data_IF_242546053841
#
_entry.id   IF_242546053841
#
_cell.length_a   1.000
_cell.length_b   1.000
_cell.length_c   1.000
_cell.angle_alpha   90.00
_cell.angle_beta   90.00
_cell.angle_gamma   90.00
#
_symmetry.space_group_name_H-M   'P 1'
#
loop_
_entity.id
_entity.type
_entity.pdbx_description
1 polymer ?
#
# COMPACT_ATOMS: atom_id res chain seq x y z
N UNK A 1 -0.18 -25.65 6.38
CA UNK A 1 -0.81 -24.55 5.48
C UNK A 1 0.89 -23.44 5.23
N UNK A 2 0.92 -22.64 4.11
CA UNK A 2 2.68 -22.29 3.89
C UNK A 2 3.11 -21.03 4.50
N UNK A 3 2.03 -21.03 5.66
CA UNK A 3 2.43 -19.86 6.47
C UNK A 3 1.54 -20.29 7.93
N UNK A 4 2.36 -20.14 9.00
CA UNK A 4 2.17 -20.41 10.27
C UNK A 4 0.65 -19.46 10.73
N UNK A 5 0.21 -18.44 10.16
CA UNK A 5 -0.89 -17.86 10.91
C UNK A 5 -0.79 -17.09 12.26
N UNK A 6 -1.72 -17.00 12.67
CA UNK A 6 -2.03 -16.02 14.15
C UNK A 6 -0.91 -16.76 15.15
N UNK A 7 -1.13 -18.24 15.13
CA UNK A 7 -0.46 -18.86 16.44
C UNK A 7 0.72 -18.84 16.25
N UNK A 8 1.70 -18.71 14.75
CA UNK A 8 2.92 -18.87 14.49
C UNK A 8 3.38 -17.41 15.18
N UNK A 9 2.49 -16.39 14.84
CA UNK A 9 2.50 -14.74 14.88
C UNK A 9 3.26 -14.71 16.51
N UNK A 10 2.24 -15.44 17.01
CA UNK A 10 2.63 -15.45 18.88
C UNK A 10 3.44 -15.75 19.38
N UNK A 11 4.30 -16.18 18.57
CA UNK A 11 6.07 -17.21 19.26
C UNK A 11 6.82 -15.91 19.03
N UNK A 12 6.42 -14.48 18.76
CA UNK A 12 7.51 -13.65 18.96
C UNK A 12 6.21 -12.29 19.31
N UNK A 13 6.01 -11.75 20.52
CA UNK A 13 6.04 -10.72 20.91
C UNK A 13 7.18 -9.67 21.78
N UNK A 14 7.04 -8.47 21.57
CA UNK A 14 7.42 -7.27 22.35
C UNK A 14 6.36 -6.26 22.68
N UNK A 15 7.16 -5.55 23.46
CA UNK A 15 6.53 -4.44 23.83
C UNK A 15 6.39 -3.31 23.20
N UNK A 16 5.34 -2.68 23.07
CA UNK A 16 5.09 -1.77 22.44
C UNK A 16 6.03 -0.17 22.27
N UNK A 17 7.24 0.11 21.68
CA UNK A 17 7.97 1.56 21.30
C UNK A 17 7.34 2.85 21.37
N UNK A 18 7.47 3.26 21.94
CA UNK A 18 6.78 5.02 21.97
C UNK A 18 5.45 4.89 21.81
N UNK A 19 4.35 4.24 22.66
CA UNK A 19 3.23 3.98 22.06
C UNK A 19 2.22 5.47 22.00
N UNK A 20 2.48 6.92 21.82
CA UNK A 20 2.30 7.83 21.88
C UNK A 20 2.30 8.40 20.44
N UNK A 21 2.97 7.93 19.67
CA UNK A 21 3.55 8.21 18.16
C UNK A 21 2.45 8.16 17.49
N UNK A 22 1.47 9.07 16.81
CA UNK A 22 0.72 8.73 16.13
C UNK A 22 0.76 8.30 15.01
N UNK A 23 0.07 7.28 14.90
CA UNK A 23 0.12 6.73 13.43
C UNK A 23 -1.30 6.43 12.31
N UNK A 24 -0.90 6.83 10.94
CA UNK A 24 -1.99 6.64 9.68
C UNK A 24 -1.54 5.65 9.03
N UNK A 25 -1.98 4.41 9.13
CA UNK A 25 -1.30 3.24 8.66
C UNK A 25 -2.05 3.62 6.83
N UNK A 26 -1.48 4.04 5.78
CA UNK A 26 -1.84 4.29 4.23
C UNK A 26 -1.81 2.87 3.69
N UNK A 27 -1.68 1.79 4.18
CA UNK A 27 -2.22 0.41 2.91
C UNK A 27 -2.96 -1.06 4.39
N UNK A 28 -3.90 -0.87 4.04
CA UNK A 28 -4.75 -2.53 4.35
C UNK A 28 -5.61 -2.64 3.38
N UNK A 29 -6.27 -4.11 3.85
CA UNK A 29 -6.97 -4.30 2.87
C UNK A 29 -8.25 -5.51 3.60
N UNK A 30 -9.42 -5.38 3.27
CA UNK A 30 -10.18 -5.96 3.36
C UNK A 30 -11.01 -6.96 3.04
N UNK A 31 -11.01 -8.41 3.24
CA UNK A 31 -12.14 -9.46 2.33
C UNK A 31 -12.66 -10.14 3.62
N UNK A 32 -13.65 -11.39 2.99
CA UNK A 32 -14.31 -12.56 3.34
C UNK A 32 -14.02 -13.30 2.01
N UNK A 33 -14.41 -14.94 2.54
CA UNK A 33 -13.99 -15.80 2.07
C UNK A 33 -13.14 -15.35 0.77
N UNK A 34 -11.29 -15.21 0.82
CA UNK A 34 -10.76 -15.34 0.05
C UNK A 34 -10.26 -16.63 -0.07
N UNK A 35 -10.01 -17.41 -0.79
CA UNK A 35 -10.12 -18.62 -1.04
C UNK A 35 -8.21 -19.39 -1.33
N UNK A 36 -7.64 -18.18 -1.32
CA UNK A 36 -6.20 -18.08 -1.86
C UNK A 36 -5.13 -17.85 -0.86
N UNK A 37 -3.99 -18.75 -1.08
CA UNK A 37 -2.55 -18.66 -0.39
C UNK A 37 -2.29 -17.73 0.13
N UNK A 38 -2.79 -16.82 1.37
CA UNK A 38 -2.94 -16.05 2.19
C UNK A 38 -3.75 -17.16 3.62
N UNK A 39 -3.42 -17.02 4.79
CA UNK A 39 -3.87 -18.01 6.09
C UNK A 39 -5.08 -17.20 6.10
N UNK A 40 -4.84 -16.03 5.94
CA UNK A 40 -6.72 -15.17 6.60
C UNK A 40 -7.47 -15.27 5.35
N UNK A 41 -8.09 -16.11 5.53
CA UNK A 41 -9.31 -16.19 4.74
C UNK A 41 -10.67 -15.23 4.43
N UNK A 42 -10.70 -14.69 6.05
CA UNK A 42 -11.35 -13.52 6.36
C UNK A 42 -10.42 -12.61 7.22
N UNK A 43 -11.03 -11.33 6.86
CA UNK A 43 -10.01 -10.04 7.15
C UNK A 43 -10.91 -8.86 7.05
N UNK A 44 -11.65 -8.82 8.36
CA UNK A 44 -12.71 -7.56 8.14
C UNK A 44 -12.52 -6.84 9.39
N UNK A 45 -13.28 -5.64 9.94
CA UNK A 45 -12.98 -4.62 10.77
C UNK A 45 -12.50 -5.46 11.93
N UNK A 46 -13.48 -6.42 12.54
CA UNK A 46 -12.71 -7.15 13.99
C UNK A 46 -11.30 -7.41 13.95
N UNK A 47 -11.08 -8.20 12.57
CA UNK A 47 -9.42 -8.83 12.44
C UNK A 47 -8.82 -7.41 12.56
N UNK A 48 -9.16 -6.42 11.61
CA UNK A 48 -8.12 -5.45 11.72
C UNK A 48 -7.45 -4.62 12.87
N UNK A 49 -8.72 -4.30 13.84
CA UNK A 49 -9.21 -3.81 15.15
C UNK A 49 -8.04 -4.55 15.96
N UNK A 50 -7.99 -6.01 15.48
CA UNK A 50 -7.00 -6.70 16.78
C UNK A 50 -5.69 -6.80 16.10
N UNK A 51 -5.17 -6.51 15.16
CA UNK A 51 -4.05 -6.08 14.50
C UNK A 51 -3.46 -4.66 15.15
N UNK A 52 -4.51 -3.74 14.59
CA UNK A 52 -3.70 -2.30 14.98
C UNK A 52 -3.99 -1.76 16.46
N UNK A 53 -4.58 -2.67 17.18
CA UNK A 53 -5.17 -1.98 18.45
C UNK A 53 -3.93 -2.86 19.78
N UNK A 54 -2.80 -3.29 19.15
CA UNK A 54 -1.76 -3.87 20.07
C UNK A 54 -1.12 -3.09 21.23
N UNK A 55 -1.38 -1.80 21.02
CA UNK A 55 -0.61 -1.02 21.97
C UNK A 55 0.07 0.13 21.17
N UNK A 56 -0.02 0.57 20.04
CA UNK A 56 0.64 1.46 19.18
C UNK A 56 -0.34 2.49 19.04
N UNK A 57 -0.31 3.62 18.48
CA UNK A 57 -1.40 4.93 18.26
C UNK A 57 -2.21 5.23 16.75
N UNK A 58 -3.20 3.91 16.67
CA UNK A 58 -2.91 4.27 14.76
C UNK A 58 -4.18 4.59 15.23
N UNK A 59 -3.69 6.04 14.71
CA UNK A 59 -5.04 7.29 14.40
C UNK A 59 -5.80 6.49 13.62
N UNK A 60 -5.39 6.20 12.31
CA UNK A 60 -6.40 6.02 10.77
C UNK A 60 -5.76 5.08 10.30
N UNK A 61 -6.73 4.38 9.30
CA UNK A 61 -6.10 3.65 8.21
C UNK A 61 -6.55 4.26 6.84
N UNK A 62 -6.04 3.47 5.78
CA UNK A 62 -6.50 3.72 4.30
C UNK A 62 -6.83 2.81 4.07
N UNK A 63 -7.81 2.21 3.53
CA UNK A 63 -8.24 1.14 2.91
C UNK A 63 -7.56 0.94 1.49
N UNK A 64 -7.11 0.15 0.39
CA UNK A 64 -6.60 -0.20 -0.41
C UNK A 64 -7.12 -1.23 -1.06
N UNK A 65 -7.94 -1.43 -2.65
CA UNK A 65 -8.51 -2.29 -3.17
C UNK A 65 -7.97 -3.75 -3.10
N UNK A 66 -8.59 -4.50 -3.32
CA UNK A 66 -8.58 -5.81 -2.80
C UNK A 66 -8.90 -7.18 -3.35
N UNK A 67 -9.75 -6.87 -4.90
CA UNK A 67 -10.56 -7.39 -5.77
C UNK A 67 -11.27 -7.69 -4.91
N UNK A 68 -11.95 -7.78 -4.31
CA UNK A 68 -13.04 -8.90 -3.13
C UNK A 68 -14.89 -7.88 -3.75
N UNK A 69 -15.57 -7.90 -3.37
CA UNK A 69 -17.00 -8.27 -2.79
C UNK A 69 -17.65 -7.09 -4.12
N UNK A 70 -17.06 -7.87 -5.27
CA UNK A 70 -17.30 -6.55 -6.42
C UNK A 70 -19.03 -6.94 -7.05
N UNK A 71 -20.11 -6.39 -7.47
CA UNK A 71 -20.75 -6.26 -7.81
C UNK A 71 -21.17 -7.61 -8.73
N UNK A 72 -22.08 -9.14 -8.81
CA UNK A 72 -22.48 -9.76 -9.31
C UNK A 72 -23.01 -9.10 -11.08
N UNK A 73 -23.63 -8.12 -10.97
CA UNK A 73 -24.57 -7.52 -12.13
C UNK A 73 -23.91 -6.43 -12.20
N UNK A 74 -24.72 -6.18 -13.91
CA UNK A 74 -24.19 -4.76 -14.21
C UNK A 74 -23.43 -4.71 -14.93
N UNK A 75 -22.87 -3.65 -15.93
CA UNK A 75 -21.68 -3.02 -16.31
C UNK A 75 -20.41 -3.46 -16.05
N UNK A 76 -19.38 -4.39 -16.51
CA UNK A 76 -18.22 -4.98 -16.27
C UNK A 76 -17.21 -3.93 -15.53
N UNK A 77 -17.36 -3.11 -15.76
CA UNK A 77 -16.68 -1.47 -15.42
C UNK A 77 -17.22 -1.42 -13.75
N UNK A 78 -18.46 -1.46 -13.55
CA UNK A 78 -19.14 -1.18 -12.71
C UNK A 78 -19.41 -1.45 -11.03
N UNK A 79 -18.76 -2.98 -11.92
CA UNK A 79 -18.51 -3.97 -10.89
C UNK A 79 -17.23 -3.50 -9.25
N UNK A 80 -16.88 -3.20 -9.49
CA UNK A 80 -15.36 -2.51 -8.68
C UNK A 80 -16.64 -1.93 -7.60
N UNK A 81 -17.43 -1.02 -7.96
CA UNK A 81 -17.98 -0.10 -7.20
C UNK A 81 -18.52 -0.80 -5.12
N UNK A 82 -19.07 -2.37 -6.06
CA UNK A 82 -19.69 -2.84 -4.76
C UNK A 82 -18.24 -3.12 -3.74
N UNK A 83 -17.34 -3.11 -4.22
CA UNK A 83 -16.31 -3.37 -2.92
C UNK A 83 -16.01 -1.74 -2.28
N UNK A 84 -16.55 -0.82 -2.97
CA UNK A 84 -16.17 0.74 -2.05
C UNK A 84 -17.62 0.37 -1.03
N UNK A 85 -18.77 -0.16 -1.78
CA UNK A 85 -19.90 -0.12 -0.82
C UNK A 85 -19.75 -0.81 0.28
N UNK A 86 -19.22 -2.48 0.20
CA UNK A 86 -18.53 -2.91 1.38
C UNK A 86 -17.48 -2.29 2.55
N UNK A 87 -16.91 -1.49 1.82
CA UNK A 87 -15.88 -1.01 2.56
C UNK A 87 -15.72 0.35 3.36
N UNK A 88 -17.41 0.99 2.64
CA UNK A 88 -17.93 2.14 3.75
C UNK A 88 -18.96 1.79 4.77
N UNK A 89 -19.04 0.61 4.70
CA UNK A 89 -20.02 -0.30 5.25
C UNK A 89 -19.03 0.05 6.82
N UNK A 90 -17.66 -1.16 6.32
CA UNK A 90 -16.89 -1.43 7.27
C UNK A 90 -16.36 -0.13 8.37
N UNK A 91 -16.45 0.95 7.34
CA UNK A 91 -15.55 2.22 8.00
C UNK A 91 -16.32 2.89 8.75
N UNK A 92 -17.99 3.00 8.30
CA UNK A 92 -18.82 3.20 9.08
C UNK A 92 -19.00 3.27 10.63
N UNK A 93 -19.15 1.47 10.62
CA UNK A 93 -19.20 0.85 11.63
C UNK A 93 -17.66 1.26 12.72
N UNK A 94 -16.64 1.45 12.47
CA UNK A 94 -15.24 1.93 12.80
C UNK A 94 -15.73 3.52 13.28
N UNK A 95 -16.24 4.29 12.49
CA UNK A 95 -16.70 5.57 12.98
C UNK A 95 -17.67 5.84 14.40
N UNK A 96 -18.41 4.40 14.17
CA UNK A 96 -19.44 4.68 15.45
C UNK A 96 -18.69 4.89 16.72
N UNK A 97 -17.54 4.85 16.82
CA UNK A 97 -16.78 4.55 18.29
C UNK A 97 -17.13 3.10 18.85
N UNK A 98 -18.33 2.50 18.91
CA UNK A 98 -18.22 1.64 20.09
C UNK A 98 -17.05 0.26 19.37
N UNK A 99 -15.85 0.33 18.75
CA UNK A 99 -15.00 -0.13 18.10
C UNK A 99 -13.89 0.23 18.95
N UNK A 100 -13.65 1.70 19.43
CA UNK A 100 -12.50 2.03 20.01
C UNK A 100 -12.10 3.39 18.87
N UNK A 101 -11.11 3.57 19.41
CA UNK A 101 -10.33 5.27 18.61
C UNK A 101 -9.97 5.15 17.40
N UNK A 102 -9.73 4.03 16.89
CA UNK A 102 -9.05 3.52 15.75
C UNK A 102 -10.14 4.46 14.45
N UNK A 103 -9.54 5.02 13.89
CA UNK A 103 -10.81 5.16 12.29
C UNK A 103 -10.24 4.31 11.24
N UNK A 104 -10.78 2.93 11.21
CA UNK A 104 -10.22 2.48 10.07
C UNK A 104 -10.66 2.80 8.49
N UNK A 105 -10.40 2.57 8.00
CA UNK A 105 -10.75 2.98 6.61
C UNK A 105 -11.15 4.59 6.22
N UNK A 106 -10.78 4.95 6.97
CA UNK A 106 -10.71 6.65 6.90
C UNK A 106 -10.44 7.73 5.21
N UNK A 107 -9.87 6.57 4.78
CA UNK A 107 -9.52 6.97 3.38
C UNK A 107 -9.90 5.21 2.63
N UNK A 108 -11.09 5.42 1.04
CA UNK A 108 -10.49 4.54 0.58
C UNK A 108 -10.45 4.49 -0.97
N UNK A 109 -9.78 3.92 -1.08
CA UNK A 109 -9.47 3.56 -2.46
C UNK A 109 -9.55 2.48 -3.18
N UNK A 110 -10.12 2.71 -4.14
CA UNK A 110 -11.09 1.77 -4.92
C UNK A 110 -10.62 1.26 -6.31
N UNK A 111 -11.02 0.54 -7.29
CA UNK A 111 -10.45 0.09 -8.82
C UNK A 111 -11.23 0.66 -9.85
N UNK A 112 -10.24 1.14 -10.66
CA UNK A 112 -11.20 1.52 -12.15
C UNK A 112 -9.64 1.42 -12.84
N UNK A 113 -10.82 1.24 -14.24
CA UNK A 113 -9.24 0.60 -15.48
C UNK A 113 -9.56 1.86 -16.21
N UNK A 114 -8.04 2.73 -16.05
CA UNK A 114 -7.66 3.91 -16.42
C UNK A 114 -7.51 4.09 -18.04
N UNK A 115 -6.97 2.42 -18.96
CA UNK A 115 -7.35 2.22 -20.05
C UNK A 115 -8.50 3.18 -20.56
N UNK A 116 -9.27 3.00 -20.20
CA UNK A 116 -10.59 3.33 -20.76
C UNK A 116 -10.92 5.07 -21.16
N UNK A 117 -9.51 5.94 -21.23
CA UNK A 117 -9.89 7.17 -20.80
C UNK A 117 -10.61 7.55 -20.49
N UNK A 118 -11.12 8.89 -20.86
CA UNK A 118 -12.39 9.74 -20.79
C UNK A 118 -13.36 9.09 -20.48
N UNK A 119 -13.78 7.71 -20.21
CA UNK A 119 -15.09 6.97 -20.30
C UNK A 119 -14.87 6.47 -19.05
N UNK A 120 -14.08 6.33 -17.85
CA UNK A 120 -13.73 6.31 -16.94
C UNK A 120 -14.24 7.30 -15.68
N UNK A 121 -14.56 8.41 -16.02
CA UNK A 121 -15.52 9.33 -15.40
C UNK A 121 -16.73 8.54 -14.36
N UNK A 122 -17.67 8.12 -15.24
CA UNK A 122 -18.76 7.55 -14.71
C UNK A 122 -18.48 6.60 -13.69
N UNK A 123 -18.10 5.66 -13.60
CA UNK A 123 -17.12 4.87 -12.86
C UNK A 123 -16.52 5.27 -11.62
N UNK A 124 -15.82 6.52 -11.80
CA UNK A 124 -15.35 7.30 -10.55
C UNK A 124 -16.25 7.91 -9.95
N UNK A 125 -17.47 8.87 -10.69
CA UNK A 125 -18.75 9.74 -9.83
C UNK A 125 -19.55 8.04 -9.03
N UNK A 126 -19.63 6.62 -9.72
CA UNK A 126 -19.96 6.32 -8.68
C UNK A 126 -19.27 5.79 -7.96
N UNK A 127 -18.05 5.34 -7.65
CA UNK A 127 -17.45 5.26 -6.71
C UNK A 127 -17.35 6.22 -5.76
N UNK A 128 -16.72 7.31 -5.92
CA UNK A 128 -17.28 8.70 -5.39
C UNK A 128 -18.90 8.63 -4.52
N UNK A 129 -20.13 8.20 -5.39
CA UNK A 129 -21.36 8.16 -4.77
C UNK A 129 -21.67 7.38 -3.92
N UNK A 130 -20.76 6.02 -3.85
CA UNK A 130 -20.93 4.89 -3.03
C UNK A 130 -19.91 5.01 -1.70
N UNK A 131 -18.97 5.83 -1.75
CA UNK A 131 -18.24 6.72 -0.28
C UNK A 131 -18.14 8.03 -0.69
N UNK A 132 -19.16 9.07 -0.35
CA UNK A 132 -18.76 10.36 -0.76
C UNK A 132 -17.98 10.91 0.43
N UNK A 133 -17.62 10.83 1.45
CA UNK A 133 -16.59 11.21 2.63
C UNK A 133 -15.60 10.64 2.75
N UNK A 134 -15.37 9.55 2.29
CA UNK A 134 -13.78 8.67 2.45
C UNK A 134 -13.38 8.16 1.27
N UNK A 135 -14.05 8.14 -0.19
CA UNK A 135 -13.58 7.95 -1.45
C UNK A 135 -12.82 8.80 -1.60
N UNK A 136 -10.90 8.56 -2.17
CA UNK A 136 -10.09 10.04 -2.26
C UNK A 136 -9.14 9.95 -3.49
N UNK A 137 -8.83 8.17 -4.39
CA UNK A 137 -9.01 7.55 -5.34
C UNK A 137 -9.15 6.22 -5.74
N UNK A 138 -7.95 5.56 -6.77
CA UNK A 138 -8.06 4.49 -6.75
C UNK A 138 -7.04 3.68 -7.01
N UNK A 139 -6.52 2.51 -6.71
CA UNK A 139 -5.18 1.50 -7.44
C UNK A 139 -5.65 1.11 -8.24
N UNK A 140 -4.92 1.59 -9.65
CA UNK A 140 -4.36 0.22 -11.03
C UNK A 140 -3.21 0.01 -11.13
N UNK A 141 -2.86 -1.25 -10.40
CA UNK A 141 -1.68 -1.90 -10.73
C UNK A 141 -1.38 -2.43 -11.64
N UNK A 142 -0.30 -2.01 -12.16
CA UNK A 142 0.08 -2.03 -13.84
C UNK A 142 1.27 -2.81 -14.25
N UNK A 143 1.86 -3.47 -13.11
CA UNK A 143 2.73 -4.46 -12.79
C UNK A 143 3.50 -5.14 -13.74
N UNK A 144 3.95 -5.17 -15.01
CA UNK A 144 4.72 -6.16 -15.71
C UNK A 144 6.44 -6.01 -15.76
N UNK A 145 6.84 -7.34 -16.28
CA UNK A 145 8.25 -7.29 -16.12
C UNK A 145 8.43 -7.79 -17.79
N UNK A 146 9.75 -7.34 -18.08
CA UNK A 146 10.00 -8.27 -19.04
C UNK A 146 10.46 -9.55 -19.12
N UNK A 147 11.13 -10.31 -18.13
CA UNK A 147 12.04 -11.21 -17.67
C UNK A 147 10.67 -12.23 -17.48
N UNK A 148 10.32 -13.08 -18.02
CA UNK A 148 9.74 -14.29 -17.64
C UNK A 148 9.54 -14.91 -16.55
N UNK A 149 8.12 -15.19 -16.04
CA UNK A 149 7.80 -15.41 -15.02
C UNK A 149 8.07 -14.80 -13.66
N UNK A 150 8.99 -13.57 -13.83
CA UNK A 150 9.45 -12.53 -12.99
C UNK A 150 7.87 -11.98 -12.28
N UNK A 151 6.69 -11.37 -12.64
CA UNK A 151 5.61 -11.39 -12.32
C UNK A 151 4.12 -12.12 -13.13
N UNK A 152 3.45 -11.92 -12.57
CA UNK A 152 1.84 -12.57 -13.17
C UNK A 152 2.18 -11.91 -14.37
N UNK A 153 1.94 -12.13 -15.63
CA UNK A 153 1.41 -11.32 -17.08
C UNK A 153 0.49 -11.10 -17.12
N UNK A 154 0.26 -9.66 -17.11
CA UNK A 154 -1.66 -9.14 -17.14
C UNK A 154 -1.45 -8.06 -18.50
N UNK A 155 -2.58 -7.96 -19.29
CA UNK A 155 -2.63 -7.19 -20.29
C UNK A 155 -2.43 -5.55 -19.79
N UNK A 156 -1.46 -5.28 -19.58
CA UNK A 156 -0.73 -3.69 -18.63
C UNK A 156 0.66 -3.89 -19.08
N UNK A 157 1.28 -4.14 -20.54
CA UNK A 157 2.79 -3.98 -20.83
C UNK A 157 2.34 -2.44 -21.86
N UNK A 158 3.45 -1.49 -21.36
CA UNK A 158 3.15 0.31 -22.05
C UNK A 158 2.15 0.77 -21.32
N UNK A 159 0.96 0.49 -20.85
CA UNK A 159 -0.20 0.99 -19.90
C UNK A 159 0.29 1.92 -19.95
N UNK A 160 1.19 2.74 -18.51
CA UNK A 160 1.95 4.18 -18.65
C UNK A 160 1.85 5.07 -19.44
N UNK A 161 2.59 4.84 -20.73
CA UNK A 161 2.90 5.55 -22.02
C UNK A 161 1.59 5.45 -22.96
N UNK A 162 0.53 4.72 -22.96
CA UNK A 162 -0.68 4.53 -23.42
C UNK A 162 -1.59 6.26 -23.26
N UNK A 163 -1.67 6.44 -24.48
CA UNK A 163 -3.05 8.10 -24.53
C UNK A 163 -4.03 7.66 -23.65
N UNK A 164 -4.69 6.52 -23.81
CA UNK A 164 -5.58 6.12 -22.82
C UNK A 164 -5.81 5.85 -21.27
N UNK A 165 -4.84 5.56 -20.96
CA UNK A 165 -4.17 5.57 -19.87
C UNK A 165 -4.30 6.92 -19.01
N UNK A 166 -3.35 7.91 -19.68
CA UNK A 166 -2.65 9.25 -19.40
C UNK A 166 -3.84 10.11 -19.69
N UNK A 167 -5.10 10.14 -20.65
CA UNK A 167 -6.23 10.09 -20.51
C UNK A 167 -7.59 9.76 -19.15
N UNK A 168 -7.65 8.93 -18.98
CA UNK A 168 -8.09 8.43 -17.78
C UNK A 168 -7.67 8.70 -16.06
N UNK A 169 -6.12 9.19 -16.14
CA UNK A 169 -5.30 9.75 -15.32
C UNK A 169 -5.63 11.07 -14.95
N UNK A 170 -5.80 12.57 -16.34
CA UNK A 170 -5.89 13.55 -16.18
C UNK A 170 -7.62 13.60 -15.50
N UNK A 171 -8.61 12.68 -16.00
CA UNK A 171 -9.37 12.63 -15.42
C UNK A 171 -10.12 12.55 -13.75
N UNK A 172 -8.66 11.51 -13.45
CA UNK A 172 -8.78 11.84 -11.76
C UNK A 172 -8.12 12.93 -11.02
N UNK A 173 -7.51 13.69 -12.05
CA UNK A 173 -6.79 14.87 -11.52
C UNK A 173 -7.64 15.71 -11.53
N UNK A 174 -8.98 15.48 -12.47
CA UNK A 174 -9.77 16.75 -12.77
C UNK A 174 -10.67 16.26 -11.64
N UNK A 175 -10.89 15.73 -10.93
CA UNK A 175 -11.72 15.47 -10.02
C UNK A 175 -11.28 15.03 -8.32
N UNK A 176 -9.93 15.40 -8.42
CA UNK A 176 -8.95 15.80 -6.98
C UNK A 176 -8.57 14.41 -6.39
N UNK A 177 -9.39 13.34 -7.38
CA UNK A 177 -8.90 12.37 -6.90
C UNK A 177 -7.34 11.58 -6.77
N UNK A 178 -6.61 10.77 -6.37
CA UNK A 178 -5.26 9.84 -6.18
C UNK A 178 -5.49 8.88 -6.82
N UNK A 179 -3.87 8.39 -7.76
CA UNK A 179 -3.75 7.27 -8.27
C UNK A 179 -2.75 6.63 -7.23
N UNK A 180 -3.38 5.41 -6.53
CA UNK A 180 -2.02 3.97 -6.16
C UNK A 180 -1.67 3.33 -7.24
N UNK A 181 -0.15 3.27 -7.72
CA UNK A 181 0.25 1.90 -8.34
C UNK A 181 0.83 1.40 -8.19
N UNK A 182 0.73 0.12 -8.68
CA UNK A 182 1.95 -1.19 -8.25
C UNK A 182 2.59 -1.23 -9.81
N UNK A 183 4.28 -0.98 -9.81
CA UNK A 183 5.13 -1.96 -10.93
C UNK A 183 6.21 -2.63 -10.33
N UNK A 184 6.56 -2.92 -11.42
CA UNK A 184 8.02 -3.52 -11.49
C UNK A 184 8.88 -2.53 -11.37
N UNK A 185 10.06 -2.56 -10.69
CA UNK A 185 11.10 -2.05 -10.64
C UNK A 185 11.92 -1.97 -12.30
N UNK A 186 11.67 -2.54 -13.05
CA UNK A 186 12.10 -2.45 -14.51
C UNK A 186 11.14 -1.60 -14.74
N UNK A 187 10.36 -1.03 -14.34
CA UNK A 187 8.98 0.20 -15.05
C UNK A 187 9.33 1.71 -14.30
N UNK A 188 10.13 1.92 -13.68
CA UNK A 188 10.69 3.13 -12.93
C UNK A 188 10.85 4.47 -13.50
N UNK A 189 11.49 3.62 -14.65
CA UNK A 189 11.46 5.05 -15.60
C UNK A 189 10.14 5.86 -16.45
N UNK A 190 9.65 4.57 -16.78
CA UNK A 190 8.20 4.83 -17.90
C UNK A 190 6.92 5.63 -16.53
N UNK A 191 6.97 4.92 -15.18
CA UNK A 191 6.25 5.84 -14.19
C UNK A 191 7.01 7.12 -13.90
N UNK A 192 8.28 7.32 -14.21
CA UNK A 192 8.22 8.99 -14.08
C UNK A 192 8.31 9.69 -15.07
N UNK A 193 8.17 9.06 -16.39
CA UNK A 193 7.49 9.43 -17.46
C UNK A 193 6.21 10.12 -17.93
N UNK A 194 5.35 9.04 -17.24
CA UNK A 194 3.78 8.80 -16.59
C UNK A 194 3.74 10.15 -15.74
N UNK A 195 4.83 10.35 -14.69
CA UNK A 195 3.96 10.99 -13.55
C UNK A 195 4.21 12.85 -14.20
N UNK A 196 5.23 13.15 -15.15
CA UNK A 196 5.28 14.35 -15.76
C UNK A 196 4.87 14.65 -16.68
N UNK A 197 4.16 13.26 -17.13
CA UNK A 197 2.85 14.00 -17.67
C UNK A 197 1.10 14.11 -17.32
N UNK A 198 1.33 13.73 -16.23
CA UNK A 198 0.29 14.00 -15.46
C UNK A 198 0.34 14.71 -13.95
N UNK A 199 1.25 16.35 -14.14
CA UNK A 199 1.97 16.66 -12.68
C UNK A 199 0.81 17.18 -11.84
N UNK A 200 -0.58 17.34 -12.39
CA UNK A 200 -1.48 17.94 -11.31
C UNK A 200 -2.30 16.45 -9.92
N UNK A 201 -1.89 15.21 -10.88
CA UNK A 201 -2.17 13.71 -10.06
C UNK A 201 -1.32 13.66 -9.30
N UNK A 202 -1.60 13.07 -7.85
CA UNK A 202 -1.03 13.11 -7.03
C UNK A 202 -0.88 10.69 -7.24
N UNK A 203 0.05 10.90 -7.34
CA UNK A 203 0.33 9.59 -7.53
C UNK A 203 1.18 9.02 -5.85
N UNK A 204 0.83 7.81 -5.80
CA UNK A 204 1.28 7.13 -4.68
C UNK A 204 1.83 5.73 -4.96
N UNK A 205 3.33 5.37 -5.03
CA UNK A 205 3.56 4.07 -5.35
C UNK A 205 4.27 3.40 -4.76
N UNK A 206 2.93 1.93 -4.63
CA UNK A 206 3.32 0.93 -3.63
C UNK A 206 4.34 0.51 -3.27
N UNK A 207 4.56 -0.11 -2.28
CA UNK A 207 5.55 -1.02 -1.94
C UNK A 207 6.85 -0.78 -2.40
N UNK A 208 7.58 0.19 -1.61
CA UNK A 208 9.49 0.46 -2.45
C UNK A 208 9.15 0.52 -3.78
N UNK A 209 8.06 0.88 -4.95
CA UNK A 209 8.85 0.82 -6.02
C UNK A 209 8.63 -0.55 -6.53
N UNK A 210 8.14 -1.67 -6.32
CA UNK A 210 7.88 -2.80 -7.01
C UNK A 210 9.66 -3.59 -7.35
N UNK A 211 10.41 -3.66 -5.87
CA UNK A 211 11.68 -4.45 -6.60
C UNK A 211 11.51 -5.90 -6.60
N UNK A 212 12.18 -6.39 -6.79
CA UNK A 212 11.88 -7.86 -7.01
C UNK A 212 13.37 -8.70 -6.41
N UNK A 213 13.65 -9.72 -6.04
CA UNK A 213 14.52 -9.99 -5.34
C UNK A 213 14.33 -11.73 -5.09
N UNK A 214 13.18 -12.15 -6.11
CA UNK A 214 13.18 -14.02 -6.05
C UNK A 214 13.19 -14.14 -7.51
N UNK A 215 13.04 -15.73 -7.46
CA UNK A 215 12.19 -15.97 -8.70
C UNK A 215 13.63 -15.78 -9.81
N UNK A 216 13.37 -15.00 -11.14
CA UNK A 216 14.06 -15.09 -11.75
C UNK A 216 15.32 -13.69 -11.15
N UNK A 217 15.11 -13.19 -10.17
CA UNK A 217 16.05 -11.99 -9.83
C UNK A 217 16.24 -12.67 -8.55
N UNK A 218 16.54 -13.38 -8.24
CA UNK A 218 16.83 -14.39 -7.03
C UNK A 218 18.30 -14.22 -7.21
N UNK A 219 19.57 -13.96 -5.77
CA UNK A 219 20.77 -14.19 -6.18
C UNK A 219 21.31 -12.60 -7.12
N UNK A 220 20.15 -11.66 -7.31
CA UNK A 220 21.42 -10.52 -8.33
C UNK A 220 20.94 -8.97 -7.51
N UNK A 221 20.98 -9.41 -6.34
CA UNK A 221 21.28 -8.27 -5.63
C UNK A 221 22.56 -6.53 -5.94
N UNK A 222 23.28 -7.43 -6.62
CA UNK A 222 24.19 -6.42 -7.15
C UNK A 222 23.89 -5.71 -8.24
N UNK A 223 23.21 -6.33 -8.72
CA UNK A 223 22.36 -5.74 -10.57
C UNK A 223 20.93 -5.06 -10.00
N UNK A 224 20.32 -5.88 -9.38
CA UNK A 224 18.63 -5.17 -9.30
C UNK A 224 18.45 -3.89 -8.30
N UNK A 225 19.54 -3.86 -7.25
CA UNK A 225 19.84 -2.80 -6.03
C UNK A 225 19.92 -1.61 -6.78
N UNK A 226 20.73 -1.39 -7.48
CA UNK A 226 21.58 -0.46 -8.12
C UNK A 226 20.59 -0.19 -9.38
N UNK A 227 20.00 -0.58 -10.08
CA UNK A 227 18.87 -0.43 -11.38
C UNK A 227 17.86 0.15 -10.49
N UNK A 228 16.97 -0.52 -9.49
CA UNK A 228 16.15 -0.03 -8.75
C UNK A 228 16.25 1.39 -8.01
N UNK A 229 17.26 1.45 -7.59
CA UNK A 229 17.62 2.76 -7.23
C UNK A 229 17.94 4.05 -7.99
N UNK A 230 18.02 3.64 -9.40
CA UNK A 230 18.43 4.60 -10.71
C UNK A 230 16.80 4.90 -10.55
N UNK A 231 16.28 3.95 -11.21
CA UNK A 231 14.52 4.33 -11.31
C UNK A 231 13.79 4.66 -10.37
N UNK A 232 14.21 4.57 -9.19
CA UNK A 232 13.51 5.30 -7.42
C UNK A 232 14.23 6.79 -8.00
N UNK A 233 15.52 7.69 -8.20
CA UNK A 233 15.62 8.32 -8.44
C UNK A 233 14.98 9.35 -9.40
N UNK A 234 14.84 8.77 -10.63
CA UNK A 234 13.72 9.36 -11.66
C UNK A 234 13.14 9.39 -11.06
N UNK A 235 11.98 8.94 -10.47
CA UNK A 235 10.58 8.70 -9.46
C UNK A 235 10.17 10.03 -8.50
N UNK A 236 11.03 10.09 -8.06
CA UNK A 236 11.55 11.11 -6.51
C UNK A 236 11.58 12.29 -6.99
N UNK A 237 11.97 12.51 -8.29
CA UNK A 237 12.33 13.87 -9.39
C UNK A 237 11.36 14.41 -9.67
N UNK A 238 9.84 13.57 -9.43
CA UNK A 238 8.93 13.94 -9.75
C UNK A 238 8.08 14.67 -8.63
N UNK A 239 7.78 16.07 -8.20
CA UNK A 239 7.32 16.48 -6.44
C UNK A 239 5.18 15.84 -6.64
N UNK A 240 4.76 15.35 -7.60
CA UNK A 240 3.41 14.94 -7.23
C UNK A 240 3.68 13.29 -7.11
N UNK A 241 4.72 12.96 -6.44
CA UNK A 241 4.80 11.29 -6.36
C UNK A 241 5.44 11.14 -4.64
N UNK A 242 4.56 9.95 -4.05
CA UNK A 242 4.44 9.62 -2.69
C UNK A 242 4.96 8.12 -2.75
N UNK A 243 5.75 7.79 -1.88
CA UNK A 243 6.43 6.71 -1.79
C UNK A 243 5.81 5.55 -0.19
N UNK A 244 5.58 4.90 -0.63
CA UNK A 244 4.92 3.55 0.45
C UNK A 244 6.09 3.17 0.42
N UNK A 245 6.38 3.13 1.87
CA UNK A 245 7.79 2.40 2.81
C UNK A 245 7.34 1.31 3.46
N UNK A 246 7.03 0.16 2.66
CA UNK A 246 6.79 -1.14 3.44
C UNK A 246 5.90 -2.32 2.18
N UNK A 247 5.45 -2.73 2.44
CA UNK A 247 5.14 -4.05 1.46
C UNK A 247 6.31 -5.05 1.44
N UNK A 248 7.17 -5.10 2.61
CA UNK A 248 8.53 -5.95 2.58
C UNK A 248 8.16 -7.29 3.06
N UNK A 249 6.77 -7.28 3.91
CA UNK A 249 6.73 -8.61 4.01
C UNK A 249 6.43 -9.63 3.21
N UNK A 250 5.80 -9.27 2.09
CA UNK A 250 5.99 -10.19 0.68
C UNK A 250 7.25 -10.94 0.33
N UNK A 251 7.20 -12.62 -0.37
CA UNK A 251 7.63 -13.82 -0.04
C UNK A 251 8.96 -12.91 -1.38
N UNK A 252 8.29 -12.05 -2.53
CA UNK A 252 8.63 -11.97 -3.81
C UNK A 252 9.96 -10.71 -3.30
N UNK A 253 9.79 -10.21 -2.09
CA UNK A 253 10.74 -9.15 -1.41
C UNK A 253 12.39 -9.49 -1.25
N UNK A 254 12.14 -11.06 -0.96
CA UNK A 254 13.08 -12.18 -1.02
C UNK A 254 14.07 -11.85 0.76
N UNK A 255 13.51 -11.51 1.50
CA UNK A 255 14.16 -11.79 2.85
C UNK A 255 13.80 -12.94 3.67
N UNK A 256 12.51 -13.90 3.22
CA UNK A 256 12.34 -14.93 3.67
C UNK A 256 11.21 -15.69 4.81
N UNK A 257 11.34 -14.03 5.99
CA UNK A 257 11.01 -14.41 7.41
C UNK A 257 9.49 -15.24 7.16
N UNK A 258 9.35 -15.18 6.52
CA UNK A 258 7.64 -16.35 6.68
C UNK A 258 8.02 -17.61 6.17
N UNK A 259 9.28 -17.41 6.07
CA UNK A 259 10.09 -19.17 6.50
C UNK A 259 10.60 -19.62 7.44
N UNK A 260 10.66 -18.72 8.53
CA UNK A 260 11.49 -19.00 9.75
C UNK A 260 10.71 -19.91 10.54
N UNK A 261 11.08 -20.60 11.86
CA UNK A 261 10.56 -21.09 12.21
C UNK A 261 10.14 -20.28 13.58
N UNK A 262 10.05 -18.98 13.49
CA UNK A 262 9.98 -18.16 14.22
C UNK A 262 9.69 -17.09 13.93
N UNK A 263 8.47 -15.52 13.99
CA UNK A 263 8.50 -14.66 13.70
C UNK A 263 10.12 -14.11 13.66
N UNK A 264 10.84 -13.09 12.99
CA UNK A 264 11.47 -12.24 12.80
C UNK A 264 11.02 -11.46 14.09
N UNK A 265 11.58 -10.71 15.08
CA UNK A 265 11.78 -9.61 15.54
C UNK A 265 11.98 -8.12 15.58
N UNK A 266 11.28 -7.15 15.97
CA UNK A 266 11.91 -5.55 15.70
C UNK A 266 12.88 -5.16 15.14
N UNK A 267 14.17 -5.86 15.81
CA UNK A 267 15.56 -5.15 16.12
C UNK A 267 15.81 -5.50 14.41
N UNK A 268 15.88 -7.07 14.64
CA UNK A 268 16.57 -7.74 13.09
C UNK A 268 15.50 -7.25 12.19
N UNK A 269 14.41 -7.31 11.94
CA UNK A 269 13.40 -6.68 10.97
C UNK A 269 14.12 -5.18 10.76
N UNK A 270 14.08 -4.83 11.54
CA UNK A 270 14.97 -2.86 11.28
C UNK A 270 16.55 -2.52 10.26
N UNK A 271 17.02 -3.72 11.15
CA UNK A 271 18.78 -3.98 10.47
C UNK A 271 18.17 -4.48 9.16
N UNK A 272 17.46 -5.58 8.62
CA UNK A 272 17.47 -6.21 7.37
C UNK A 272 16.49 -5.02 6.19
N UNK A 273 15.06 -4.74 7.02
CA UNK A 273 14.98 -3.58 6.26
C UNK A 273 15.68 -2.48 5.34
N UNK A 274 16.30 -2.16 6.26
CA UNK A 274 17.21 -0.73 5.99
C UNK A 274 17.62 -0.83 4.45
N UNK A 275 18.76 -2.09 3.89
CA UNK A 275 18.88 -1.95 2.55
C UNK A 275 17.72 -1.51 1.38
N UNK A 276 16.52 -1.55 1.87
CA UNK A 276 15.61 -1.13 0.91
C UNK A 276 14.53 0.00 1.50
N UNK A 277 14.96 0.16 2.43
CA UNK A 277 13.77 1.54 3.12
C UNK A 277 14.44 2.55 3.56
N UNK A 278 16.24 2.95 3.17
CA UNK A 278 16.92 3.90 3.64
C UNK A 278 16.92 4.91 2.18
N UNK A 279 17.10 3.95 0.98
CA UNK A 279 17.21 4.79 -0.32
C UNK A 279 15.70 5.01 -0.79
N UNK A 280 14.82 4.96 -0.28
CA UNK A 280 13.16 5.55 -0.59
C UNK A 280 13.32 6.66 0.17
N UNK A 281 13.56 6.95 1.36
CA UNK A 281 13.50 7.90 2.00
C UNK A 281 14.54 9.06 1.74
N UNK A 282 15.90 8.56 1.35
CA UNK A 282 16.71 9.38 0.96
C UNK A 282 16.46 10.20 -0.17
N UNK A 283 15.64 9.61 -1.25
CA UNK A 283 15.73 9.98 -2.58
C UNK A 283 14.28 11.08 -2.35
N UNK A 284 13.04 10.48 -1.75
CA UNK A 284 11.72 11.19 -1.62
C UNK A 284 11.84 12.23 -0.29
N UNK A 285 12.69 11.86 0.42
CA UNK A 285 12.11 12.83 1.60
C UNK A 285 11.26 12.21 2.86
N UNK A 286 11.22 12.45 3.77
CA UNK A 286 10.69 12.21 4.69
C UNK A 286 9.13 12.34 4.93
N UNK A 287 8.58 13.76 4.08
CA UNK A 287 7.63 14.29 3.19
C UNK A 287 6.54 13.57 2.60
N UNK A 288 7.45 12.71 1.86
CA UNK A 288 6.84 12.56 0.69
C UNK A 288 6.79 10.91 0.59
N UNK A 289 7.23 10.23 1.90
CA UNK A 289 7.47 8.71 2.41
C UNK A 289 6.41 8.39 3.58
N UNK A 290 5.56 7.25 3.05
CA UNK A 290 4.74 6.74 4.64
C UNK A 290 4.83 5.41 5.30
N UNK A 291 5.22 5.17 6.09
CA UNK A 291 5.10 4.00 6.29
C UNK A 291 3.99 2.85 6.41
N UNK A 292 3.93 1.56 6.09
CA UNK A 292 2.88 1.11 5.59
C UNK A 292 2.61 -0.30 5.99
N UNK A 293 2.15 -0.64 6.43
CA UNK A 293 1.29 -2.50 7.07
C UNK A 293 1.30 -3.42 5.96
N UNK A 294 0.54 -2.89 4.92
CA UNK A 294 0.05 -3.63 3.59
C UNK A 294 -0.33 -5.11 4.29
N UNK A 295 -1.36 -5.04 5.89
CA UNK A 295 -2.28 -6.32 6.05
C UNK A 295 -3.39 -6.40 5.59
N UNK A 296 -3.72 -7.64 5.55
CA UNK A 296 -3.06 -8.84 6.31
C UNK A 296 -2.00 -9.68 5.25
N UNK A 297 -1.81 -8.54 4.05
CA UNK A 297 -1.36 -9.79 2.89
C UNK A 297 0.66 -9.76 3.84
N UNK A 298 1.28 -8.78 4.50
CA UNK A 298 2.24 -8.93 5.11
C UNK A 298 2.69 -9.73 6.48
N UNK A 299 1.40 -9.89 6.48
CA UNK A 299 0.97 -10.84 7.95
C UNK A 299 1.77 -12.35 7.88
N UNK A 300 1.91 -12.57 6.80
CA UNK A 300 2.62 -13.55 6.85
C UNK A 300 4.20 -13.92 7.52
N UNK A 301 4.50 -12.68 7.46
CA UNK A 301 6.27 -12.41 8.23
C UNK A 301 6.21 -12.21 9.41
N UNK A 302 5.65 -11.13 9.75
CA UNK A 302 5.59 -10.81 11.15
C UNK A 302 4.10 -10.01 11.74
N UNK A 303 4.15 -9.45 13.03
CA UNK A 303 2.66 -8.76 13.60
C UNK A 303 2.93 -7.65 13.58
N UNK A 304 1.85 -6.77 13.92
CA UNK A 304 1.83 -5.25 13.41
C UNK A 304 2.62 -4.64 14.46
N UNK A 305 2.44 -5.12 15.37
CA UNK A 305 3.30 -4.33 16.73
C UNK A 305 5.12 -4.60 16.21
N UNK A 306 5.40 -6.30 15.38
CA UNK A 306 6.55 -5.94 15.23
C UNK A 306 6.89 -5.09 14.23
N UNK A 307 6.38 -5.04 13.51
CA UNK A 307 6.35 -3.94 11.93
C UNK A 307 6.51 -2.94 12.83
N UNK A 308 5.59 -2.10 13.28
CA UNK A 308 5.74 -0.49 13.70
C UNK A 308 7.12 -0.63 14.91
N UNK A 309 7.09 -1.49 15.49
CA UNK A 309 8.12 -1.01 16.19
C UNK A 309 9.47 -1.31 15.29
N UNK A 310 10.32 -2.17 14.45
CA UNK A 310 10.91 -1.80 13.37
C UNK A 310 11.15 -0.67 12.69
N UNK A 311 10.03 0.20 12.23
CA UNK A 311 9.92 0.85 12.13
C UNK A 311 10.62 2.33 12.77
N UNK A 312 9.93 2.54 14.02
CA UNK A 312 10.30 3.03 15.34
C UNK A 312 11.48 3.13 15.13
N UNK A 313 12.45 1.78 15.59
CA UNK A 313 13.99 1.71 15.69
C UNK A 313 14.52 2.27 14.38
N UNK A 314 14.43 1.81 13.11
CA UNK A 314 14.71 2.00 11.96
C UNK A 314 15.04 3.93 11.83
N UNK A 315 13.48 4.70 12.30
CA UNK A 315 13.59 5.67 12.44
C UNK A 315 13.92 6.61 13.68
N UNK A 316 14.59 6.13 14.53
CA UNK A 316 15.35 6.43 15.65
C UNK A 316 16.05 7.82 15.52
N UNK A 317 17.22 8.11 14.44
CA UNK A 317 17.99 8.83 14.36
C UNK A 317 17.45 9.91 13.61
N UNK A 318 16.21 10.00 13.11
CA UNK A 318 15.22 11.32 12.36
C UNK A 318 14.62 12.27 13.61
N UNK A 319 14.63 13.51 13.07
CA UNK A 319 13.46 14.01 14.00
C UNK A 319 12.60 13.88 13.68
N UNK A 320 11.84 14.80 15.36
CA UNK A 320 10.38 14.28 15.78
C UNK A 320 9.22 14.74 13.92
N UNK A 321 10.00 15.64 13.60
CA UNK A 321 8.94 16.19 12.84
C UNK A 321 8.79 15.33 11.54
N UNK A 322 10.55 14.51 11.11
CA UNK A 322 10.18 14.14 9.99
C UNK A 322 9.72 12.70 10.42
N UNK A 323 9.68 11.90 11.51
CA UNK A 323 9.16 10.47 12.19
C UNK A 323 7.85 11.26 11.94
N UNK A 324 7.11 11.99 12.54
CA UNK A 324 5.94 12.85 12.30
C UNK A 324 5.73 12.56 10.66
N UNK A 325 6.24 13.10 9.89
CA UNK A 325 5.67 12.74 8.31
C UNK A 325 5.48 11.71 8.06
N UNK A 326 6.54 10.77 8.41
CA UNK A 326 6.47 9.41 7.79
C UNK A 326 5.65 8.35 8.71
N UNK A 327 5.66 8.52 9.70
CA UNK A 327 3.91 7.71 10.37
C UNK A 327 2.69 8.42 10.29
N UNK A 328 2.87 9.36 9.73
CA UNK A 328 1.19 9.80 10.02
C UNK A 328 1.04 11.05 9.33
N UNK A 329 1.73 12.44 8.87
CA UNK A 329 1.11 13.17 8.52
C UNK A 329 1.19 13.44 6.90
N UNK A 330 2.15 12.54 6.61
CA UNK A 330 2.43 12.49 4.64
C UNK A 330 1.26 11.71 4.15
N UNK A 331 0.69 10.51 4.76
CA UNK A 331 -0.33 9.80 4.87
C UNK A 331 -1.68 10.05 4.80
N UNK A 332 -1.71 11.47 5.95
CA UNK A 332 -3.26 12.46 6.45
C UNK A 332 -3.27 13.27 5.01
N UNK A 333 -1.80 13.70 4.61
CA UNK A 333 -2.08 14.78 3.31
C UNK A 333 -2.24 14.38 2.25
N UNK A 334 -1.73 13.26 1.93
CA UNK A 334 -2.05 11.91 0.82
C UNK A 334 -3.35 12.35 0.42
N UNK A 335 -3.87 11.34 1.47
CA UNK A 335 -5.00 10.72 1.32
C UNK A 335 -6.66 11.65 1.74
N UNK A 336 -6.05 12.62 1.93
CA UNK A 336 -7.04 14.20 2.54
C UNK A 336 -8.01 13.48 3.57
N UNK A 337 -7.09 12.97 4.47
CA UNK A 337 -7.77 12.39 6.03
C UNK A 337 -8.39 13.52 6.91
N UNK A 338 -9.75 13.72 7.03
CA UNK A 338 -9.91 14.71 8.07
C UNK A 338 -10.23 13.96 9.46
N UNK A 339 -9.49 14.49 10.29
CA UNK A 339 -10.00 14.19 11.75
C UNK A 339 -11.92 15.43 12.43
N UNK A 340 -12.83 14.96 11.96
CA UNK A 340 -13.51 15.36 12.97
C UNK A 340 -14.04 15.49 14.22
#
# INVERSE_FOLDING_TARGET
>A
MPYGGNDWLGLTQEEVLEPELPICDPHHHLWDQRPERIPYQRYLLPELLADVNQGHNVRSTVFIEARTMYRRSGPAEMKTVGEVEFVQGQAAMSASGIYGPTRAAASIIGAADLKMGDRVRPVLEALQAASPNRFRGIRHTVTWDPTPGAVEQRDVQGALASDGYRAGARVLAQMGLSLDTGVSFTQLSELADFARAVPDLPIIVNHLGGILRTGAYAGRDDETIPAWKKGLAEVAACPNVYMKVGGIGLPRIGFGWHALDKPVGSEALAKEMALLVEPCIELFGPDRCMFESNFPVDKVSFSHPVLFNAFKRFSKDYSSTERAAMFHDTAVKAYRIGYD
#
